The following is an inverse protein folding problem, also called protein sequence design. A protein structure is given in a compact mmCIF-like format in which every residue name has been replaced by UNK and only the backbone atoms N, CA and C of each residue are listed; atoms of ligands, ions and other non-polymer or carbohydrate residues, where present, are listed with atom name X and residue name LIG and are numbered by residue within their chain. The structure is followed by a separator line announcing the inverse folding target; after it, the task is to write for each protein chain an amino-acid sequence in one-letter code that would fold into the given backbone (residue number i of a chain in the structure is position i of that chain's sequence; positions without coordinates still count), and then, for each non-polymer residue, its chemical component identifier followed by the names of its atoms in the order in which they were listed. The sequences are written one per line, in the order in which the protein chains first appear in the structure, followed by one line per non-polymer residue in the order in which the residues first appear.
data_IF_150667135733
#
_entry.id   IF_150667135733
#
_cell.length_a   1.000
_cell.length_b   1.000
_cell.length_c   1.000
_cell.angle_alpha   90.00
_cell.angle_beta   90.00
_cell.angle_gamma   90.00
#
_symmetry.space_group_name_H-M   'P 1'
#
loop_
_entity.id
_entity.type
_entity.pdbx_description
1 polymer ?
#
# COMPACT_ATOMS: atom_id res chain seq x y z
N UNK A 1 -7.10 -26.80 -0.22
CA UNK A 1 -7.60 -25.60 -0.44
C UNK A 1 -9.48 -25.25 -0.25
N UNK A 2 -9.78 -23.99 0.52
CA UNK A 2 -11.06 -23.90 0.83
C UNK A 2 -11.03 -22.64 1.28
N UNK A 3 -10.03 -21.65 1.64
CA UNK A 3 -9.84 -20.07 2.20
C UNK A 3 -8.92 -20.19 2.72
N UNK A 4 -8.56 -19.20 3.50
CA UNK A 4 -7.55 -18.84 4.90
C UNK A 4 -8.53 -19.07 5.92
N UNK A 5 -9.84 -19.11 6.07
CA UNK A 5 -10.46 -18.22 7.04
C UNK A 5 -11.83 -19.67 7.27
N UNK A 6 -11.47 -20.57 8.20
CA UNK A 6 -12.51 -21.72 9.12
C UNK A 6 -14.45 -21.55 8.61
N UNK A 7 -14.61 -20.46 8.69
CA UNK A 7 -15.95 -20.05 8.45
C UNK A 7 -16.43 -19.32 7.10
N UNK A 8 -14.99 -18.37 6.70
CA UNK A 8 -15.37 -18.04 5.22
C UNK A 8 -16.07 -16.33 5.98
N UNK A 9 -16.73 -16.25 4.25
CA UNK A 9 -17.46 -15.49 3.81
C UNK A 9 -19.30 -15.20 5.33
N UNK A 10 -19.51 -17.07 5.44
CA UNK A 10 -20.33 -16.97 7.07
C UNK A 10 -20.26 -16.03 8.09
N UNK A 11 -18.59 -15.91 8.12
CA UNK A 11 -18.38 -15.53 9.95
C UNK A 11 -18.24 -13.45 9.07
N UNK A 12 -17.90 -12.94 8.14
CA UNK A 12 -17.44 -11.90 7.75
C UNK A 12 -17.47 -11.67 6.22
N UNK A 13 -17.86 -10.40 5.57
CA UNK A 13 -17.69 -10.72 4.16
C UNK A 13 -16.04 -9.91 3.60
N UNK A 14 -15.93 -9.88 2.72
CA UNK A 14 -14.74 -9.44 2.40
C UNK A 14 -14.71 -7.95 2.42
N UNK A 15 -13.94 -7.19 2.71
CA UNK A 15 -13.79 -5.79 2.82
C UNK A 15 -13.44 -5.62 1.67
N UNK A 16 -14.88 -3.91 1.45
CA UNK A 16 -15.54 -3.26 0.16
C UNK A 16 -14.65 -1.97 0.60
N UNK A 17 -13.49 -2.23 -0.48
CA UNK A 17 -12.52 -1.06 -0.75
C UNK A 17 -12.30 -0.95 -1.67
N UNK A 18 -13.05 0.40 -2.14
CA UNK A 18 -12.81 1.27 -3.41
C UNK A 18 -11.75 1.89 -3.41
N UNK A 19 -10.98 1.94 -4.86
CA UNK A 19 -9.69 2.78 -5.28
C UNK A 19 -10.25 4.41 -5.33
N UNK A 20 -9.71 5.00 -4.82
CA UNK A 20 -10.31 6.19 -4.68
C UNK A 20 -8.64 7.47 -4.13
N UNK A 21 -9.00 8.47 -4.98
CA UNK A 21 -8.03 9.69 -5.37
C UNK A 21 -7.72 10.52 -6.60
N UNK A 22 -8.03 11.75 -6.14
CA UNK A 22 -7.99 12.44 -7.32
C UNK A 22 -7.77 14.06 -7.24
N UNK A 23 -7.23 14.60 -7.95
CA UNK A 23 -6.70 16.23 -7.50
C UNK A 23 -6.10 16.40 -6.09
N UNK A 24 -6.45 17.60 -5.46
CA UNK A 24 -5.95 17.83 -3.40
C UNK A 24 -6.29 16.85 -3.12
N UNK A 25 -5.55 16.95 -1.43
CA UNK A 25 -6.17 16.15 -0.45
C UNK A 25 -7.85 16.25 -0.29
N UNK A 26 -7.42 17.41 0.00
CA UNK A 26 -9.11 18.10 0.36
C UNK A 26 -9.98 17.30 -0.63
N UNK A 27 -9.90 17.31 -1.84
CA UNK A 27 -10.98 16.61 -2.74
C UNK A 27 -11.36 15.17 -2.34
N UNK A 28 -10.12 14.06 -2.34
CA UNK A 28 -9.54 13.34 -2.28
C UNK A 28 -10.58 12.79 -0.51
N UNK A 29 -10.26 13.70 0.22
CA UNK A 29 -10.72 13.48 1.50
C UNK A 29 -12.44 13.59 1.96
N UNK A 30 -12.73 14.45 1.22
CA UNK A 30 -14.54 14.80 0.64
C UNK A 30 -14.75 13.27 0.41
N UNK A 31 -14.18 12.80 -1.35
CA UNK A 31 -14.68 11.17 -1.24
C UNK A 31 -14.70 10.12 -0.45
N UNK A 32 -13.67 10.12 0.52
CA UNK A 32 -13.40 9.26 1.34
C UNK A 32 -14.36 9.66 2.35
N UNK A 33 -14.54 10.48 2.68
CA UNK A 33 -15.80 10.67 3.55
C UNK A 33 -17.76 10.13 3.03
N UNK A 34 -17.38 10.97 1.71
CA UNK A 34 -18.42 10.19 1.10
C UNK A 34 -18.92 8.39 1.03
N UNK A 35 -17.66 7.88 1.09
CA UNK A 35 -17.64 6.90 0.19
C UNK A 35 -17.67 6.07 1.82
N UNK A 36 -17.18 6.49 2.97
CA UNK A 36 -17.52 6.06 4.38
C UNK A 36 -19.12 5.77 4.79
N UNK A 37 -19.59 7.10 4.47
CA UNK A 37 -21.12 6.93 4.52
C UNK A 37 -21.73 6.56 3.74
N UNK A 38 -21.51 6.25 2.50
CA UNK A 38 -22.30 4.85 1.59
C UNK A 38 -21.73 3.20 2.00
N UNK A 39 -21.25 2.78 2.95
CA UNK A 39 -20.88 1.67 3.71
C UNK A 39 -20.20 0.84 3.44
N UNK A 40 -18.94 1.85 2.98
CA UNK A 40 -17.62 1.62 2.88
C UNK A 40 -17.06 1.62 3.64
N UNK A 41 -16.14 0.27 4.07
CA UNK A 41 -15.42 -0.65 5.41
C UNK A 41 -14.13 -0.33 5.39
N UNK A 42 -13.38 -0.08 4.38
CA UNK A 42 -12.35 0.43 4.33
C UNK A 42 -11.48 1.24 2.99
N UNK A 43 -10.62 1.86 3.57
CA UNK A 43 -10.36 3.23 1.81
C UNK A 43 -8.94 2.69 1.66
N UNK A 44 -9.12 2.73 0.03
CA UNK A 44 -7.44 2.38 -0.50
C UNK A 44 -7.70 3.67 -1.45
N UNK A 45 -6.60 3.85 -1.18
CA UNK A 45 -5.52 5.50 -1.32
C UNK A 45 -4.90 5.12 -2.89
N UNK A 46 -5.18 5.70 -3.87
CA UNK A 46 -4.42 6.32 -5.39
C UNK A 46 -4.24 7.56 -5.41
N UNK A 47 -2.69 7.34 -5.40
CA UNK A 47 -1.74 8.45 -5.65
C UNK A 47 -1.30 9.30 -7.08
N UNK A 48 -1.21 9.88 -7.47
CA UNK A 48 -0.74 10.72 -8.72
C UNK A 48 0.98 10.11 -9.47
N UNK A 49 1.06 10.38 -10.53
CA UNK A 49 2.38 9.77 -11.26
C UNK A 49 3.72 10.70 -10.26
N UNK A 50 3.72 11.94 -9.47
CA UNK A 50 4.71 12.50 -8.95
C UNK A 50 4.66 11.88 -8.11
N UNK A 51 3.83 11.50 -6.83
CA UNK A 51 4.18 10.80 -5.33
C UNK A 51 4.84 9.47 -5.72
N UNK A 52 3.64 8.97 -6.78
CA UNK A 52 4.15 7.53 -7.34
C UNK A 52 5.68 7.58 -7.78
N UNK A 53 6.47 8.53 -8.28
CA UNK A 53 8.01 8.62 -8.71
C UNK A 53 8.63 9.14 -7.82
N UNK A 54 8.02 9.68 -6.69
CA UNK A 54 9.11 10.35 -5.09
C UNK A 54 9.51 12.06 -6.12
N UNK A 55 8.78 12.58 -6.55
CA UNK A 55 8.59 13.96 -7.46
C UNK A 55 7.45 14.93 -5.97
N UNK A 56 8.11 15.95 -5.83
CA UNK A 56 6.95 16.99 -4.93
C UNK A 56 6.10 17.81 -6.38
N UNK A 57 5.63 18.22 -6.51
CA UNK A 57 4.24 18.90 -6.65
C UNK A 57 4.81 19.97 -7.84
N UNK A 58 6.04 20.54 -7.11
CA UNK A 58 6.21 21.61 -7.73
C UNK A 58 7.74 21.76 -9.13
N UNK A 59 8.05 20.23 -8.75
CA UNK A 59 9.13 19.83 -9.67
C UNK A 59 8.73 19.94 -11.16
N UNK A 60 10.12 19.78 -12.16
CA UNK A 60 9.73 20.04 -13.26
C UNK A 60 8.95 18.79 -14.09
N UNK A 61 9.37 17.57 -13.03
CA UNK A 61 9.12 16.38 -13.67
C UNK A 61 7.28 15.87 -13.06
N UNK A 62 6.71 17.22 -12.61
CA UNK A 62 5.56 16.65 -12.53
C UNK A 62 4.55 17.52 -12.97
N UNK A 63 5.10 18.65 -13.75
CA UNK A 63 4.31 19.44 -14.75
C UNK A 63 2.90 18.66 -15.85
N UNK A 64 1.73 19.07 -15.37
CA UNK A 64 0.63 18.58 -16.23
C UNK A 64 0.42 17.05 -15.06
N UNK A 65 0.60 16.55 -14.34
CA UNK A 65 0.63 15.31 -13.95
C UNK A 65 -0.09 15.38 -12.35
N UNK A 66 0.23 16.47 -11.74
CA UNK A 66 -0.83 16.90 -10.59
C UNK A 66 -1.96 16.41 -10.53
N UNK A 67 -2.18 15.76 -9.39
CA UNK A 67 -3.68 15.03 -9.34
C UNK A 67 -4.22 14.62 -9.98
N UNK A 68 -3.49 14.12 -11.24
CA UNK A 68 -4.75 13.52 -12.54
C UNK A 68 -4.44 12.44 -12.58
N UNK A 69 -4.14 11.13 -11.90
CA UNK A 69 -4.61 9.85 -12.25
C UNK A 69 -4.47 9.83 -10.23
N UNK A 70 -4.50 10.20 -9.59
CA UNK A 70 -4.87 9.95 -8.14
C UNK A 70 -4.14 11.32 -7.02
N UNK A 71 -4.29 11.19 -6.03
CA UNK A 71 -4.02 12.21 -4.85
C UNK A 71 -2.51 12.83 -4.91
N UNK A 72 -2.43 13.92 -4.87
CA UNK A 72 -1.24 14.52 -4.91
C UNK A 72 -0.52 14.52 -3.57
N UNK A 73 0.26 13.89 -2.72
CA UNK A 73 1.15 14.04 -1.73
C UNK A 73 2.25 14.59 -1.87
N UNK A 74 2.99 15.81 -1.20
CA UNK A 74 4.19 16.14 -0.75
C UNK A 74 4.91 16.54 0.41
N UNK A 75 3.71 16.46 1.42
CA UNK A 75 3.84 16.62 2.45
C UNK A 75 3.29 15.71 3.51
N UNK A 76 3.83 16.22 4.67
CA UNK A 76 2.84 15.57 5.93
C UNK A 76 1.75 16.46 5.59
N UNK A 77 1.68 18.12 5.77
CA UNK A 77 0.51 18.55 5.67
C UNK A 77 -0.90 17.66 4.91
N UNK A 78 0.19 17.55 3.52
CA UNK A 78 -0.88 16.83 2.56
C UNK A 78 -1.61 15.57 3.31
N UNK A 79 -0.74 14.80 3.74
CA UNK A 79 -1.39 13.53 4.72
C UNK A 79 -2.28 13.91 5.52
N UNK A 80 -1.93 14.59 6.53
CA UNK A 80 -3.03 15.48 7.22
C UNK A 80 -4.34 15.76 6.83
N UNK A 81 -4.28 16.60 5.68
CA UNK A 81 -5.55 16.81 5.37
C UNK A 81 -6.31 15.39 4.45
N UNK A 82 -5.79 14.79 3.74
CA UNK A 82 -5.91 13.70 3.13
C UNK A 82 -7.50 12.88 4.75
N UNK A 83 -6.93 12.60 5.67
CA UNK A 83 -7.49 11.99 6.28
C UNK A 83 -7.97 12.71 7.56
N UNK A 84 -8.08 14.47 7.24
CA UNK A 84 -8.68 14.94 8.31
C UNK A 84 -10.14 14.41 8.69
N UNK A 85 -10.45 14.28 9.82
CA UNK A 85 -11.66 13.97 10.45
C UNK A 85 -12.40 12.56 9.84
N UNK A 86 -10.96 11.91 9.65
CA UNK A 86 -11.20 10.16 9.06
C UNK A 86 -10.70 9.82 10.35
N UNK A 87 -11.65 8.48 11.08
CA UNK A 87 -11.11 7.99 12.20
C UNK A 87 -10.33 6.48 12.10
N UNK A 88 -8.95 7.28 11.69
CA UNK A 88 -7.65 5.80 11.04
C UNK A 88 -7.33 4.72 12.17
N UNK A 89 -7.87 4.37 13.69
CA UNK A 89 -8.20 3.73 14.46
C UNK A 89 -9.08 2.60 14.46
N UNK A 90 -10.24 3.03 13.44
CA UNK A 90 -11.20 2.29 13.26
C UNK A 90 -11.81 2.11 11.54
N UNK A 91 -10.92 2.62 11.02
CA UNK A 91 -11.39 2.38 9.02
C UNK A 91 -9.82 1.94 8.76
N UNK A 92 -9.65 0.93 8.07
CA UNK A 92 -8.88 0.38 7.37
C UNK A 92 -8.38 1.19 6.41
N UNK A 93 -7.02 1.23 6.29
CA UNK A 93 -6.30 1.68 5.09
C UNK A 93 -5.64 1.59 4.11
N UNK A 94 -5.53 1.30 2.71
CA UNK A 94 -4.67 0.68 1.40
C UNK A 94 -4.03 1.75 1.01
N UNK A 95 -3.10 1.85 0.92
CA UNK A 95 -1.99 2.36 0.13
C UNK A 95 -1.67 2.11 -1.13
N UNK A 96 -1.82 2.39 -2.56
CA UNK A 96 -1.41 2.04 -3.42
C UNK A 96 0.18 2.42 -3.77
N UNK A 97 1.17 2.04 -2.96
CA UNK A 97 2.20 3.32 -3.51
C UNK A 97 3.43 1.71 -3.10
N UNK A 98 4.54 2.51 -3.46
CA UNK A 98 5.90 1.11 -4.39
C UNK A 98 7.03 1.62 -3.64
N UNK A 99 7.74 2.45 -4.83
CA UNK A 99 8.75 3.55 -4.63
C UNK A 99 9.17 3.95 -3.03
N UNK A 100 8.23 5.02 -2.96
CA UNK A 100 8.47 5.72 -1.85
C UNK A 100 7.47 5.19 -1.05
N UNK A 101 7.16 4.51 -1.22
CA UNK A 101 6.27 3.48 0.28
C UNK A 101 6.43 4.01 1.55
N UNK A 102 7.72 3.50 2.13
CA UNK A 102 8.37 3.81 3.22
C UNK A 102 8.15 5.44 3.52
N UNK A 103 8.66 6.08 2.80
CA UNK A 103 8.04 7.59 3.09
C UNK A 103 6.49 7.95 3.26
N UNK A 104 5.45 7.44 2.12
CA UNK A 104 4.55 7.78 2.70
C UNK A 104 3.86 7.38 3.47
N UNK A 105 3.95 5.69 4.13
CA UNK A 105 3.76 5.03 4.61
C UNK A 105 4.07 5.70 6.29
N UNK A 106 5.38 6.59 6.62
CA UNK A 106 5.98 7.46 7.62
C UNK A 106 5.05 8.71 7.26
N UNK A 107 4.61 9.29 6.19
CA UNK A 107 3.70 10.50 6.84
C UNK A 107 2.35 9.99 7.35
N UNK A 108 1.91 8.69 6.93
CA UNK A 108 0.54 8.16 7.67
C UNK A 108 0.57 7.95 8.77
N UNK A 109 1.90 7.40 9.78
CA UNK A 109 1.73 7.33 11.04
C UNK A 109 2.40 8.56 11.58
N UNK A 110 2.78 9.33 11.18
CA UNK A 110 3.09 10.66 11.94
C UNK A 110 1.93 11.55 11.91
N UNK A 111 0.61 11.31 10.93
CA UNK A 111 -0.60 11.91 10.70
C UNK A 111 -1.42 11.41 11.88
N UNK A 112 -1.06 9.77 11.73
CA UNK A 112 -1.78 8.85 13.26
C UNK A 112 -1.01 9.56 14.45
N UNK A 113 -0.05 9.57 15.15
CA UNK A 113 0.75 9.84 15.56
C UNK A 113 -0.03 11.66 16.72
N UNK A 114 0.52 12.40 15.86
CA UNK A 114 0.31 13.57 15.98
C UNK A 114 -1.24 14.06 16.46
N UNK A 115 -2.50 13.34 16.43
CA UNK A 115 -3.56 12.47 16.40
C UNK A 115 -4.19 11.61 17.67
N UNK A 116 -2.82 11.67 18.33
CA UNK A 116 -2.55 10.44 19.48
C UNK A 116 -3.06 8.81 19.35
N UNK A 117 -3.08 8.45 18.17
CA UNK A 117 -3.86 7.48 17.78
C UNK A 117 -2.42 6.64 18.19
N UNK A 118 -2.09 5.35 19.10
CA UNK A 118 -1.14 4.59 19.16
C UNK A 118 -1.06 3.55 17.76
N UNK A 119 -0.20 3.35 17.48
CA UNK A 119 0.46 2.21 16.25
C UNK A 119 -0.02 1.15 16.19
N UNK A 120 -0.66 0.28 17.35
CA UNK A 120 -0.84 -0.66 17.23
C UNK A 120 -2.55 -1.04 16.95
N UNK A 121 -3.14 0.38 17.01
CA UNK A 121 -4.56 0.42 16.57
C UNK A 121 -4.50 0.97 15.56
N UNK A 122 -3.57 1.20 14.57
CA UNK A 122 -3.47 1.56 12.57
C UNK A 122 -3.59 -0.11 12.00
N UNK A 123 -4.40 -0.10 11.03
CA UNK A 123 -4.68 -1.10 10.67
C UNK A 123 -4.62 -0.96 8.87
N UNK A 124 -4.11 -1.79 8.11
CA UNK A 124 -4.22 -1.24 7.03
C UNK A 124 -2.81 -1.90 5.75
N UNK A 125 -2.68 -2.01 4.72
CA UNK A 125 -1.93 -2.32 3.91
C UNK A 125 -1.04 -1.17 3.34
N UNK A 126 0.22 -1.91 2.84
CA UNK A 126 0.76 -0.83 1.76
C UNK A 126 1.32 -1.52 0.53
N UNK A 127 1.49 -1.30 -0.37
CA UNK A 127 1.62 -2.08 -1.30
C UNK A 127 2.95 -2.00 -1.53
N UNK A 128 3.92 -2.05 -1.78
CA UNK A 128 5.20 -2.32 -1.13
C UNK A 128 5.89 -2.88 -2.30
N UNK A 129 5.57 -3.37 -3.39
CA UNK A 129 6.16 -4.35 -4.07
C UNK A 129 6.58 -3.87 -5.34
N UNK A 130 8.06 -3.67 -4.96
CA UNK A 130 9.32 -3.16 -6.35
C UNK A 130 9.53 -4.23 -7.27
N UNK A 131 9.03 -5.72 -6.80
CA UNK A 131 9.62 -6.47 -7.72
C UNK A 131 8.71 -6.38 -9.09
N UNK A 132 7.73 -6.37 -9.22
CA UNK A 132 6.26 -6.08 -10.00
C UNK A 132 6.58 -4.95 -10.72
N UNK A 133 7.03 -3.94 -10.29
CA UNK A 133 6.90 -2.25 -10.77
C UNK A 133 8.20 -2.56 -11.81
N UNK A 134 9.15 -3.47 -11.86
CA UNK A 134 10.47 -3.91 -13.02
C UNK A 134 9.55 -4.51 -13.75
N UNK A 135 8.72 -5.31 -13.78
CA UNK A 135 8.26 -6.13 -14.20
C UNK A 135 7.06 -5.86 -15.16
N UNK A 136 6.24 -5.41 -14.79
CA UNK A 136 5.06 -4.58 -15.36
C UNK A 136 4.73 -3.03 -14.90
N UNK A 137 4.69 -2.67 -14.20
CA UNK A 137 3.82 -1.38 -13.99
C UNK A 137 5.12 0.34 -13.77
N UNK A 138 6.22 0.25 -14.20
CA UNK A 138 7.82 1.10 -14.18
C UNK A 138 7.70 2.26 -13.27
N UNK A 139 6.80 2.49 -11.91
CA UNK A 139 7.18 3.43 -11.01
C UNK A 139 8.09 3.05 -10.21
N UNK A 140 9.68 2.87 -10.43
CA UNK A 140 10.77 2.55 -9.73
C UNK A 140 11.42 3.46 -9.94
N UNK A 141 12.32 3.65 -8.54
CA UNK A 141 12.91 5.65 -8.42
C UNK A 141 14.49 4.79 -8.25
N UNK A 142 14.42 3.29 -7.34
CA UNK A 142 15.81 3.41 -7.15
C UNK A 142 16.52 2.45 -8.41
N UNK A 143 17.47 1.35 -7.91
CA UNK A 143 17.84 0.00 -8.59
C UNK A 143 17.16 -1.00 -7.70
N UNK A 144 17.43 -1.94 -8.07
CA UNK A 144 16.63 -3.29 -7.33
C UNK A 144 17.31 -3.38 -6.31
N UNK A 145 17.98 -3.36 -5.53
CA UNK A 145 19.22 -3.73 -4.57
C UNK A 145 18.66 -3.00 -3.78
N UNK A 146 18.56 -1.73 -3.58
CA UNK A 146 18.51 -0.44 -2.87
C UNK A 146 17.25 -0.55 -2.49
N UNK A 147 16.40 -0.97 -3.41
CA UNK A 147 14.45 -0.86 -3.22
C UNK A 147 14.64 -2.12 -2.33
N UNK A 148 15.02 -3.71 -2.93
CA UNK A 148 14.69 -4.60 -2.13
C UNK A 148 15.19 -4.48 -0.54
N UNK A 149 16.05 -3.35 0.21
CA UNK A 149 16.50 -3.29 1.35
C UNK A 149 15.64 -2.02 1.97
N UNK A 150 14.77 -1.44 1.46
CA UNK A 150 13.10 -0.42 1.41
C UNK A 150 12.27 -1.22 2.29
N UNK A 151 11.96 -2.46 1.49
CA UNK A 151 11.23 -3.49 1.51
C UNK A 151 11.23 -4.37 2.73
N UNK A 152 12.09 -4.71 2.83
CA UNK A 152 13.21 -5.17 3.99
C UNK A 152 13.36 -4.55 5.60
N UNK A 153 13.16 -3.38 5.49
CA UNK A 153 13.04 -2.41 6.29
C UNK A 153 12.03 -1.98 6.90
N UNK A 154 11.05 -1.96 5.48
CA UNK A 154 9.79 -2.01 6.22
C UNK A 154 9.09 -3.26 7.04
N UNK A 155 9.36 -4.29 6.63
CA UNK A 155 9.01 -5.52 7.32
C UNK A 155 9.61 -5.81 8.72
N UNK A 156 10.52 -5.25 8.64
CA UNK A 156 11.26 -4.91 10.27
C UNK A 156 10.92 -4.34 11.10
N UNK A 157 10.50 -3.25 10.41
CA UNK A 157 9.80 -1.69 11.44
C UNK A 157 8.40 -2.25 11.67
N UNK A 158 7.36 -2.77 10.51
CA UNK A 158 6.34 -3.34 10.72
C UNK A 158 5.62 -4.30 11.54
N UNK A 159 6.69 -5.21 11.48
CA UNK A 159 6.45 -6.43 12.04
C UNK A 159 6.64 -6.12 13.93
N UNK A 160 7.84 -5.19 14.15
CA UNK A 160 7.95 -4.84 15.67
C UNK A 160 6.81 -3.97 16.20
N UNK A 161 6.33 -2.86 15.48
CA UNK A 161 5.55 -1.80 15.77
C UNK A 161 3.91 -1.30 15.46
N UNK A 162 3.46 -1.88 13.89
CA UNK A 162 2.55 -2.12 13.38
C UNK A 162 1.78 -3.12 13.57
N UNK A 163 1.24 -4.29 14.56
CA UNK A 163 0.64 -5.93 14.03
C UNK A 163 -0.70 -5.67 13.51
N UNK A 164 -1.35 -4.94 13.25
CA UNK A 164 -2.29 -4.81 12.49
C UNK A 164 -2.09 -4.61 10.97
N UNK A 165 -0.90 -4.39 10.35
CA UNK A 165 -0.37 -3.94 9.23
C UNK A 165 0.06 -4.91 8.09
N UNK A 166 -0.83 -5.26 7.24
CA UNK A 166 0.07 -5.48 6.23
C UNK A 166 1.57 -4.67 4.95
N UNK A 167 2.53 -5.38 5.09
CA UNK A 167 3.57 -4.78 5.17
C UNK A 167 4.00 -4.79 3.58
N UNK A 168 3.18 -5.62 2.64
CA UNK A 168 3.41 -6.24 1.27
C UNK A 168 1.95 -6.12 1.20
N UNK A 169 1.93 -5.92 -0.58
CA UNK A 169 0.62 -6.52 -1.23
C UNK A 169 1.55 -6.78 -2.44
N UNK A 170 1.74 -8.29 -2.32
CA UNK A 170 2.16 -8.89 -3.36
C UNK A 170 1.67 -9.32 -4.79
N UNK A 171 2.02 -8.77 -5.91
CA UNK A 171 0.84 -7.91 -6.81
C UNK A 171 1.27 -9.07 -7.90
N UNK A 172 0.14 -9.65 -8.42
CA UNK A 172 -0.34 -10.03 -9.93
C UNK A 172 -0.91 -9.15 -10.80
N UNK A 173 -1.73 -8.38 -10.35
CA UNK A 173 -2.78 -7.96 -10.93
C UNK A 173 -2.24 -7.09 -12.70
N UNK A 174 -1.25 -6.06 -11.63
CA UNK A 174 -0.29 -5.48 -12.54
C UNK A 174 0.45 -6.50 -13.58
N UNK A 175 1.16 -7.68 -13.18
CA UNK A 175 1.13 -7.97 -14.54
C UNK A 175 0.59 -8.81 -15.18
N UNK A 176 -0.86 -9.21 -14.79
CA UNK A 176 -1.88 -9.36 -16.23
C UNK A 176 -2.24 -8.37 -16.67
N UNK A 177 -2.77 -7.51 -15.92
CA UNK A 177 -2.93 -6.16 -17.01
C UNK A 177 -2.01 -5.98 -18.16
N UNK A 178 -0.89 -6.23 -17.82
CA UNK A 178 0.55 -6.29 -18.73
C UNK A 178 0.34 -7.03 -19.79
N UNK A 179 -0.58 -8.21 -20.13
CA UNK A 179 -0.69 -9.23 -20.78
C UNK A 179 -0.82 -10.77 -20.37
N UNK A 180 0.30 -10.91 -19.03
CA UNK A 180 0.44 -12.41 -18.85
C UNK A 180 -0.94 -13.12 -18.75
N UNK A 181 -0.38 -14.23 -18.91
CA UNK A 181 -1.62 -15.63 -18.93
C UNK A 181 -1.52 -16.00 -17.29
N UNK A 182 -3.12 -16.37 -16.87
CA UNK A 182 -3.06 -16.50 -15.50
C UNK A 182 -2.31 -17.50 -14.73
N UNK A 183 -1.43 -18.39 -15.55
CA UNK A 183 -0.78 -18.73 -15.13
C UNK A 183 1.02 -18.23 -14.94
N UNK A 184 1.18 -17.36 -15.82
CA UNK A 184 2.64 -16.78 -15.61
C UNK A 184 1.98 -15.58 -14.33
N UNK A 185 0.73 -14.86 -14.23
CA UNK A 185 0.66 -13.86 -13.34
C UNK A 185 0.91 -15.07 -11.94
N UNK A 186 -0.08 -16.07 -11.88
CA UNK A 186 0.37 -16.79 -9.90
C UNK A 186 1.95 -17.30 -10.10
N UNK A 187 2.61 -17.70 -10.99
CA UNK A 187 3.67 -18.11 -11.25
C UNK A 187 5.08 -16.94 -10.66
N UNK A 188 4.92 -15.67 -10.93
CA UNK A 188 5.51 -14.60 -11.20
C UNK A 188 5.48 -13.87 -9.58
N UNK A 189 4.06 -13.76 -9.55
CA UNK A 189 3.67 -13.53 -7.96
C UNK A 189 3.79 -14.41 -6.90
N UNK A 190 4.08 -15.48 -6.95
CA UNK A 190 4.38 -16.48 -6.17
C UNK A 190 6.14 -16.14 -6.18
N UNK A 191 6.60 -16.54 -7.11
CA UNK A 191 8.29 -16.05 -7.22
C UNK A 191 8.82 -14.60 -6.59
N UNK A 192 7.72 -13.98 -6.85
CA UNK A 192 8.55 -12.51 -5.79
C UNK A 192 8.21 -12.61 -4.55
N UNK A 193 7.34 -13.22 -4.16
CA UNK A 193 6.60 -13.54 -2.71
C UNK A 193 7.85 -14.15 -2.17
N UNK A 194 8.22 -15.33 -2.83
CA UNK A 194 9.56 -16.45 -2.30
C UNK A 194 10.41 -15.27 -2.28
N UNK A 195 10.90 -14.21 -3.16
CA UNK A 195 11.91 -13.63 -3.25
C UNK A 195 11.71 -12.80 -2.14
N UNK A 196 11.01 -11.90 -1.87
CA UNK A 196 10.46 -11.19 -0.56
C UNK A 196 10.53 -12.17 0.97
N UNK A 197 10.19 -13.53 1.41
CA UNK A 197 10.71 -14.39 2.13
C UNK A 197 11.94 -14.21 2.55
N UNK A 198 12.70 -14.88 1.79
CA UNK A 198 14.30 -15.60 1.16
C UNK A 198 15.38 -13.56 1.81
N UNK A 199 15.03 -12.77 1.11
CA UNK A 199 15.43 -11.26 1.54
C UNK A 199 15.39 -10.83 2.83
N UNK A 200 13.73 -11.44 3.87
CA UNK A 200 13.53 -11.14 5.03
C UNK A 200 14.28 -12.04 5.93
N UNK A 201 14.39 -13.22 5.56
CA UNK A 201 15.75 -14.37 6.27
C UNK A 201 17.01 -14.05 6.28
N UNK A 202 17.18 -13.50 4.92
CA UNK A 202 18.63 -13.29 4.98
C UNK A 202 18.64 -12.28 6.11
N UNK A 203 18.45 -11.08 6.31
CA UNK A 203 18.34 -10.23 7.17
C UNK A 203 18.39 -10.04 8.64
N UNK A 204 18.15 -11.46 8.64
CA UNK A 204 17.87 -12.46 10.01
C UNK A 204 16.38 -12.48 10.58
N UNK A 205 14.90 -12.05 9.82
CA UNK A 205 14.19 -11.75 10.55
C UNK A 205 13.73 -13.31 10.49
N UNK A 206 13.11 -13.58 11.74
CA UNK A 206 12.32 -15.25 11.17
C UNK A 206 11.31 -15.54 10.52
N UNK A 207 10.66 -16.12 9.90
CA UNK A 207 9.43 -16.33 8.98
C UNK A 207 8.40 -16.52 9.44
N UNK A 208 7.97 -16.61 10.72
CA UNK A 208 6.73 -16.96 11.34
C UNK A 208 6.31 -15.31 12.28
N UNK A 209 7.70 -14.58 12.69
CA UNK A 209 7.57 -12.99 12.95
C UNK A 209 6.98 -12.32 12.10
N UNK A 210 7.49 -12.34 10.14
CA UNK A 210 6.75 -11.11 9.43
C UNK A 210 5.66 -11.52 8.46
N UNK A 211 6.01 -13.54 7.74
CA UNK A 211 5.20 -13.58 7.11
C UNK A 211 3.64 -13.95 7.41
N UNK A 212 3.23 -13.47 8.30
CA UNK A 212 1.22 -13.62 8.59
C UNK A 212 0.94 -12.19 7.98
N UNK A 213 2.12 -11.07 7.93
CA UNK A 213 1.59 -9.77 7.52
C UNK A 213 1.84 -9.47 5.63
N UNK A 214 2.11 -10.56 5.54
CA UNK A 214 2.27 -10.48 3.68
C UNK A 214 0.57 -10.99 3.40
N UNK A 215 0.69 -9.92 2.21
CA UNK A 215 -0.88 -9.75 1.91
C UNK A 215 -0.56 -10.09 0.53
N UNK A 216 -1.64 -10.63 -1.15
CA UNK A 216 -1.59 -10.28 -2.30
C UNK A 216 -2.65 -10.50 -3.33
N UNK A 217 -2.35 -9.60 -4.25
CA UNK A 217 -2.88 -9.04 -4.95
C UNK A 217 -3.45 -9.43 -6.44
N UNK A 218 -4.13 -10.36 -6.42
CA UNK A 218 -4.55 -11.24 -7.61
C UNK A 218 -5.85 -9.93 -8.66
N UNK A 219 -5.61 -10.59 -10.27
CA UNK A 219 -6.72 -9.94 -10.88
C UNK A 219 -7.64 -11.12 -11.00
N UNK A 220 -8.82 -10.78 -11.70
CA UNK A 220 -10.44 -11.73 -11.95
C UNK A 220 -10.84 -11.77 -13.21
#
# INVERSE_FOLDING_TARGET
MRGIHYNGYRGRLWTMRMFAGFGTAEETNARFKYLLEHGETGLSVAFDMPTLMGYDTDAPQAVGEFGKCGVAISSLADMEMLFDGIPLNQVTTSMTINSPACVIWAMYIAAAEKRGIPLERLGGTIQNDILKEYIAQNEYIFPPKPSMRLIVDTFEFGTKFLPNWNTISISGYHIREAGATAAQELAFTLADGLTYVEAGVERGLKVDDFAPKLSFFFNV
#
